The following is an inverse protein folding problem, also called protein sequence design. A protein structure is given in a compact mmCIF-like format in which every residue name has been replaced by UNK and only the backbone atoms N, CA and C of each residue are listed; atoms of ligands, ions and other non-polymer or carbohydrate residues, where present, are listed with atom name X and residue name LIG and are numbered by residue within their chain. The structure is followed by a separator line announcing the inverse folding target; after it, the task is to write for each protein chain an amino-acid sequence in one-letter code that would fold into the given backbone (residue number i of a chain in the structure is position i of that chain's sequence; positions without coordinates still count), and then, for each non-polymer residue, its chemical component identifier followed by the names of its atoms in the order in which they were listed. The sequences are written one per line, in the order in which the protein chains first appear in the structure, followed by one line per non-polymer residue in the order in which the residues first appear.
data_IF_253217334458
#
_entry.id   IF_253217334458
#
_cell.length_a   1.000
_cell.length_b   1.000
_cell.length_c   1.000
_cell.angle_alpha   90.00
_cell.angle_beta   90.00
_cell.angle_gamma   90.00
#
_symmetry.space_group_name_H-M   'P 1'
#
loop_
_entity.id
_entity.type
_entity.pdbx_description
1 polymer ?
#
# COMPACT_ATOMS: atom_id res chain seq x y z
N UNK A 1 -0.30 20.70 12.28
CA UNK A 1 0.13 20.52 10.66
C UNK A 1 -2.12 20.14 10.49
N UNK A 2 -1.73 21.28 9.07
CA UNK A 2 -3.53 20.83 8.52
C UNK A 2 -4.05 19.32 8.13
N UNK A 3 -5.15 19.15 8.58
CA UNK A 3 -5.53 17.67 8.73
C UNK A 3 -5.66 17.70 7.00
N UNK A 4 -5.99 18.26 6.26
CA UNK A 4 -6.19 18.22 4.94
C UNK A 4 -4.63 17.97 4.61
N UNK A 5 -3.69 18.60 4.63
CA UNK A 5 -2.07 18.47 4.02
C UNK A 5 -1.78 17.02 4.83
N UNK A 6 -2.04 16.45 6.27
CA UNK A 6 -2.24 15.05 6.67
C UNK A 6 -2.73 13.68 5.31
N UNK A 7 -3.45 14.64 5.38
CA UNK A 7 -4.85 13.61 4.07
C UNK A 7 -4.08 13.54 2.96
N UNK A 8 -3.88 14.34 2.37
CA UNK A 8 -3.24 14.72 0.84
C UNK A 8 -1.22 13.81 0.81
N UNK A 9 -0.88 14.09 2.02
CA UNK A 9 0.73 13.41 2.34
C UNK A 9 0.12 11.83 2.50
N UNK A 10 -0.64 11.01 3.22
CA UNK A 10 -1.38 10.00 3.17
C UNK A 10 -1.68 9.22 1.80
N UNK A 11 -2.21 10.14 1.20
CA UNK A 11 -3.03 9.81 -0.46
C UNK A 11 -1.62 9.68 -0.87
N UNK A 12 -0.90 10.69 -1.24
CA UNK A 12 0.28 10.14 -2.06
C UNK A 12 1.17 9.28 -1.51
N UNK A 13 1.45 9.06 -0.27
CA UNK A 13 2.64 7.66 0.49
C UNK A 13 1.97 6.31 0.37
N UNK A 14 0.33 6.24 0.15
CA UNK A 14 -0.53 5.72 -0.52
C UNK A 14 -0.16 4.75 -1.76
N UNK A 15 -0.22 5.35 -2.44
CA UNK A 15 -0.55 5.83 -4.02
C UNK A 15 0.89 5.38 -4.20
N UNK A 16 2.36 6.03 -4.27
CA UNK A 16 3.39 6.70 -4.74
C UNK A 16 4.07 5.10 -4.34
N UNK A 17 3.76 4.69 -2.90
CA UNK A 17 4.74 3.79 -2.29
C UNK A 17 3.61 2.17 -2.84
N UNK A 18 2.46 2.49 -2.84
CA UNK A 18 1.76 1.30 -4.05
C UNK A 18 2.99 0.88 -4.90
N UNK A 19 2.29 1.57 -5.82
CA UNK A 19 2.24 2.04 -6.92
C UNK A 19 4.28 1.40 -7.79
N UNK A 20 4.96 2.32 -6.94
CA UNK A 20 6.47 2.41 -7.92
C UNK A 20 7.08 0.69 -7.43
N UNK A 21 6.89 0.20 -6.59
CA UNK A 21 7.31 -1.13 -6.19
C UNK A 21 6.23 -2.19 -7.45
N UNK A 22 4.80 -2.08 -7.28
CA UNK A 22 4.28 -3.36 -8.77
C UNK A 22 5.25 -2.99 -9.95
N UNK A 23 5.09 -1.90 -10.03
CA UNK A 23 6.37 -2.00 -11.46
C UNK A 23 7.69 -2.45 -11.32
N UNK A 24 8.30 -2.14 -9.97
CA UNK A 24 9.49 -3.18 -10.31
C UNK A 24 9.50 -4.59 -10.01
N UNK A 25 8.44 -4.89 -9.85
CA UNK A 25 7.80 -6.89 -9.95
C UNK A 25 7.81 -6.70 -11.23
N UNK A 26 7.02 -6.40 -11.96
CA UNK A 26 6.28 -6.68 -13.20
C UNK A 26 7.90 -6.11 -14.09
N UNK A 27 8.25 -4.99 -13.86
CA UNK A 27 9.81 -4.95 -14.94
C UNK A 27 10.80 -5.84 -14.72
N UNK A 28 10.96 -7.06 -13.65
CA UNK A 28 11.60 -8.12 -13.06
C UNK A 28 11.33 -9.25 -13.98
N UNK A 29 9.63 -9.23 -13.47
CA UNK A 29 9.23 -10.97 -14.39
C UNK A 29 8.86 -10.51 -15.92
N UNK A 30 8.88 -9.29 -16.36
CA UNK A 30 8.90 -9.42 -17.83
C UNK A 30 10.45 -9.35 -18.15
N UNK A 31 11.54 -9.08 -17.49
CA UNK A 31 13.40 -9.24 -18.04
C UNK A 31 13.58 -10.80 -17.58
N UNK A 32 12.51 -11.42 -17.09
CA UNK A 32 13.03 -12.95 -16.64
C UNK A 32 14.19 -13.31 -15.44
N UNK A 33 14.06 -11.80 -14.57
CA UNK A 33 14.79 -12.29 -13.16
C UNK A 33 14.02 -12.24 -12.55
N UNK A 34 13.90 -13.82 -12.03
CA UNK A 34 12.50 -14.01 -10.95
C UNK A 34 13.50 -14.07 -9.73
N UNK A 35 14.73 -14.36 -9.18
CA UNK A 35 14.91 -13.54 -7.83
C UNK A 35 14.78 -12.34 -7.65
N UNK A 36 14.93 -11.43 -8.56
CA UNK A 36 15.23 -9.61 -8.32
C UNK A 36 13.39 -9.91 -8.40
N UNK A 37 12.56 -10.96 -9.30
CA UNK A 37 11.06 -9.95 -9.16
C UNK A 37 10.69 -10.63 -7.71
N UNK A 38 10.90 -11.70 -6.98
CA UNK A 38 10.69 -12.24 -5.68
C UNK A 38 11.31 -11.99 -4.50
N UNK A 39 12.50 -10.89 -4.50
CA UNK A 39 13.08 -9.63 -3.66
C UNK A 39 11.62 -8.30 -3.55
N UNK A 40 11.54 -8.32 -4.92
CA UNK A 40 10.50 -7.07 -5.11
C UNK A 40 9.43 -6.99 -4.20
N UNK A 41 8.82 -8.57 -4.55
CA UNK A 41 7.63 -8.73 -4.44
C UNK A 41 7.73 -9.11 -2.68
N UNK A 42 8.72 -9.00 -2.05
CA UNK A 42 8.79 -9.77 -0.41
C UNK A 42 8.90 -8.31 -0.06
N UNK A 43 9.54 -6.97 -0.40
CA UNK A 43 9.42 -5.81 -0.16
C UNK A 43 8.05 -5.37 -0.01
N UNK A 44 7.12 -5.31 -1.04
CA UNK A 44 6.33 -4.59 -1.07
C UNK A 44 5.00 -5.56 -0.34
N UNK A 45 5.18 -6.79 0.32
CA UNK A 45 4.31 -7.27 1.21
C UNK A 45 4.75 -7.02 2.43
N UNK A 46 6.01 -6.58 3.10
CA UNK A 46 6.69 -5.78 3.87
C UNK A 46 5.68 -4.25 4.17
N UNK A 47 6.14 -3.40 3.09
CA UNK A 47 5.67 -2.45 3.09
C UNK A 47 4.19 -2.31 3.52
N UNK A 48 2.95 -3.03 2.70
CA UNK A 48 2.16 -3.17 2.70
C UNK A 48 1.12 -3.51 3.57
N UNK A 49 1.87 -4.71 4.47
CA UNK A 49 1.58 -4.81 5.85
C UNK A 49 1.80 -3.34 6.78
N UNK A 50 2.96 -2.79 6.88
CA UNK A 50 3.14 -1.42 7.24
C UNK A 50 2.33 -0.18 7.00
N UNK A 51 1.95 -0.25 6.25
CA UNK A 51 1.16 0.96 5.43
C UNK A 51 -0.69 0.00 5.92
N UNK A 52 -1.13 -0.82 5.96
CA UNK A 52 -1.77 -1.37 6.18
C UNK A 52 -3.05 -1.19 7.96
N UNK A 53 -1.23 -1.46 8.52
CA UNK A 53 -0.99 -0.62 10.11
C UNK A 53 -1.13 0.21 10.52
N UNK A 54 -0.95 1.41 9.15
CA UNK A 54 -1.05 2.83 9.90
C UNK A 54 -2.11 3.35 8.93
N UNK A 55 -2.84 2.86 8.62
CA UNK A 55 -4.16 2.98 7.83
C UNK A 55 -5.40 2.33 8.59
N UNK A 56 -5.05 1.58 9.25
CA UNK A 56 -5.91 0.94 10.78
C UNK A 56 -6.36 2.00 11.36
N UNK A 57 -5.33 2.39 12.05
CA UNK A 57 -4.81 3.19 13.24
C UNK A 57 -5.16 5.19 12.86
N UNK A 58 -5.23 5.11 11.52
CA UNK A 58 -5.47 6.47 11.14
C UNK A 58 -7.09 6.58 11.21
N UNK A 59 -7.35 5.56 10.27
CA UNK A 59 -8.81 5.56 10.22
C UNK A 59 -10.04 5.82 11.30
N UNK A 60 -9.13 4.32 12.37
CA UNK A 60 -9.61 4.79 13.50
C UNK A 60 -9.53 5.80 14.64
N UNK A 61 -8.56 6.95 14.21
CA UNK A 61 -8.03 8.14 14.88
C UNK A 61 -9.41 9.41 13.96
N UNK A 62 -9.35 8.62 12.62
CA UNK A 62 -10.74 10.15 11.72
C UNK A 62 -11.79 9.99 12.25
N UNK A 63 -12.32 8.60 12.59
CA UNK A 63 -13.68 8.20 12.76
C UNK A 63 -13.71 8.62 14.15
N UNK A 64 -13.08 8.47 15.09
CA UNK A 64 -13.64 9.01 16.44
C UNK A 64 -13.77 10.38 16.56
N UNK A 65 -12.86 11.13 15.59
CA UNK A 65 -12.32 12.68 15.55
C UNK A 65 -13.80 13.23 14.55
N UNK A 66 -14.31 12.53 14.29
CA UNK A 66 -15.53 12.63 13.60
C UNK A 66 -15.39 13.31 12.10
N UNK A 67 -14.20 12.89 11.29
CA UNK A 67 -13.96 13.60 10.31
C UNK A 67 -14.33 12.73 9.48
N UNK A 68 -15.32 11.95 8.80
CA UNK A 68 -15.74 11.16 7.76
C UNK A 68 -15.55 11.28 6.42
N UNK A 69 -15.19 12.34 6.04
CA UNK A 69 -14.58 12.38 4.52
C UNK A 69 -13.10 11.59 4.24
N UNK A 70 -12.36 11.89 5.40
CA UNK A 70 -11.16 11.48 5.49
C UNK A 70 -10.75 9.58 5.91
N UNK A 71 -11.72 9.64 6.68
CA UNK A 71 -11.92 8.25 7.29
C UNK A 71 -13.04 7.26 5.61
N UNK A 72 -13.45 7.70 5.12
CA UNK A 72 -13.95 7.16 4.20
C UNK A 72 -12.34 6.82 3.33
N UNK A 73 -12.07 8.07 2.79
CA UNK A 73 -10.43 7.85 1.65
C UNK A 73 -9.54 6.94 2.34
N UNK A 74 -9.17 6.57 3.58
CA UNK A 74 -8.52 5.73 4.21
C UNK A 74 -9.26 4.58 4.31
N UNK A 75 -10.38 4.32 4.05
CA UNK A 75 -10.81 2.94 4.55
C UNK A 75 -10.55 2.52 2.90
N UNK A 76 -10.42 3.52 1.66
CA UNK A 76 -10.74 2.80 0.33
C UNK A 76 -8.81 2.59 -0.02
N UNK A 77 -8.26 3.54 0.61
CA UNK A 77 -6.40 3.05 0.70
C UNK A 77 -6.45 2.03 1.09
N UNK A 78 -6.93 1.48 2.41
CA UNK A 78 -7.28 0.08 3.37
C UNK A 78 -7.37 -1.17 2.24
N UNK A 79 -8.34 -0.90 1.86
CA UNK A 79 -8.64 -2.14 0.73
C UNK A 79 -7.73 -1.87 -0.58
N UNK A 80 -7.22 -0.93 -0.95
CA UNK A 80 -6.56 -1.36 -1.95
C UNK A 80 -4.99 -1.37 -1.87
N UNK A 81 -4.55 -1.49 0.09
CA UNK A 81 -3.53 -2.05 0.41
C UNK A 81 -3.47 -3.15 0.12
N UNK A 82 -4.53 -3.90 1.20
CA UNK A 82 -4.92 -5.37 1.22
C UNK A 82 -4.81 -5.96 -0.40
N UNK A 83 -5.60 -5.49 -1.15
CA UNK A 83 -5.57 -6.02 -2.38
C UNK A 83 -3.76 -6.27 -3.43
N UNK A 84 -3.78 -4.82 -3.06
CA UNK A 84 -1.69 -5.43 -3.02
C UNK A 84 -1.05 -6.39 -2.51
N UNK A 85 -1.19 -6.75 -1.04
CA UNK A 85 -0.53 -7.90 -0.33
C UNK A 85 -1.21 -8.86 -1.20
N UNK A 86 -2.35 -9.15 -1.44
CA UNK A 86 -2.69 -10.51 -1.89
C UNK A 86 -2.10 -10.99 -3.30
N UNK A 87 -2.12 -9.62 -4.23
CA UNK A 87 -1.23 -9.83 -5.62
C UNK A 87 0.00 -10.38 -5.36
N UNK A 88 1.01 -9.51 -4.41
CA UNK A 88 2.42 -9.56 -4.29
C UNK A 88 2.54 -11.18 -3.77
N UNK A 89 1.51 -11.36 -3.20
CA UNK A 89 1.72 -12.85 -2.40
C UNK A 89 1.68 -13.54 -3.50
N UNK A 90 0.48 -13.59 -3.82
CA UNK A 90 0.34 -14.84 -5.09
C UNK A 90 1.61 -14.85 -6.39
N UNK A 91 2.03 -13.45 -6.62
CA UNK A 91 3.63 -13.93 -7.41
C UNK A 91 4.48 -14.37 -6.98
N UNK A 92 4.63 -14.09 -5.25
CA UNK A 92 6.09 -14.53 -4.39
C UNK A 92 5.80 -15.73 -4.31
N UNK A 93 4.54 -16.74 -4.19
CA UNK A 93 4.51 -18.23 -4.08
C UNK A 93 4.84 -18.79 -5.43
N UNK A 94 4.28 -17.97 -6.84
CA UNK A 94 4.27 -18.72 -7.91
C UNK A 94 5.65 -18.38 -8.64
N UNK A 95 6.90 -17.59 -8.72
CA UNK A 95 7.98 -17.49 -8.59
C UNK A 95 8.74 -18.31 -8.12
#
# INVERSE_FOLDING_TARGET
MNQNVRAGMTFLFGVLGMLMPFAGVHAATFLGRSDLANFNSSIIMLLSVLLIVFLVVNAFSNFIDNHKKIFIMEVVLLLLSIASFIYNLAIFVTL
#
